data_IF_106346458736
#
_entry.id   IF_106346458736
#
_cell.length_a   1.000
_cell.length_b   1.000
_cell.length_c   1.000
_cell.angle_alpha   90.00
_cell.angle_beta   90.00
_cell.angle_gamma   90.00
#
_symmetry.space_group_name_H-M   'P 1'
#
loop_
_entity.id
_entity.type
_entity.pdbx_description
1 polymer ?
#
# COMPACT_ATOMS: atom_id res chain seq x y z
N UNK A 1 -5.83 -12.25 -0.22
CA UNK A 1 -4.32 -11.21 -0.31
C UNK A 1 -3.33 -12.36 -0.54
N UNK A 2 -2.65 -12.75 0.53
CA UNK A 2 -1.89 -13.84 0.57
C UNK A 2 -1.51 -14.41 -0.53
N UNK A 3 -2.75 -15.46 -1.02
CA UNK A 3 -2.57 -16.32 -2.16
C UNK A 3 -2.11 -15.81 -3.14
N UNK A 4 -2.51 -14.96 -3.65
CA UNK A 4 -2.74 -14.03 -4.97
C UNK A 4 -0.84 -13.41 -4.75
N UNK A 5 -0.73 -12.76 -4.06
CA UNK A 5 0.83 -12.60 -3.46
C UNK A 5 1.99 -13.39 -4.11
N UNK A 6 1.56 -14.54 -3.16
CA UNK A 6 1.97 -15.71 -3.62
C UNK A 6 2.66 -16.55 -4.92
N UNK A 7 1.00 -16.40 -5.77
CA UNK A 7 0.53 -16.73 -6.57
C UNK A 7 1.41 -16.14 -7.84
N UNK A 8 1.41 -14.53 -7.82
CA UNK A 8 1.74 -13.86 -9.02
C UNK A 8 3.90 -13.80 -8.62
N UNK A 9 4.10 -13.75 -7.52
CA UNK A 9 5.38 -14.19 -7.33
C UNK A 9 6.02 -15.39 -8.02
N UNK A 10 5.49 -16.13 -7.61
CA UNK A 10 5.97 -17.64 -8.10
C UNK A 10 5.70 -17.30 -9.79
N UNK A 11 4.51 -16.52 -10.42
CA UNK A 11 4.67 -16.86 -11.96
C UNK A 11 5.61 -15.90 -12.54
N UNK A 12 6.20 -15.02 -11.32
CA UNK A 12 6.90 -14.18 -12.46
C UNK A 12 8.31 -14.37 -12.47
N UNK A 13 8.91 -15.70 -11.98
CA UNK A 13 10.08 -15.99 -11.73
C UNK A 13 11.23 -15.55 -11.61
N UNK A 14 10.59 -14.61 -10.48
CA UNK A 14 11.93 -13.19 -9.46
C UNK A 14 13.10 -14.59 -9.37
N UNK A 15 14.20 -13.47 -9.36
CA UNK A 15 15.48 -14.04 -8.72
C UNK A 15 15.01 -14.27 -6.81
N UNK A 16 15.47 -15.05 -6.47
CA UNK A 16 14.94 -15.21 -4.53
C UNK A 16 15.44 -13.84 -4.17
N UNK A 17 16.62 -13.35 -3.93
CA UNK A 17 17.02 -12.44 -3.15
C UNK A 17 16.37 -10.85 -3.42
N UNK A 18 15.54 -10.73 -4.96
CA UNK A 18 14.44 -9.70 -5.46
C UNK A 18 14.00 -9.39 -4.31
N UNK A 19 13.96 -8.17 -4.17
CA UNK A 19 12.76 -6.99 -3.05
C UNK A 19 11.63 -7.33 -3.62
N UNK A 20 10.17 -7.47 -3.24
CA UNK A 20 9.16 -7.33 -3.96
C UNK A 20 8.09 -7.22 -3.05
N UNK A 21 7.49 -6.09 -3.43
CA UNK A 21 6.40 -4.93 -2.52
C UNK A 21 4.83 -5.44 -3.24
N UNK A 22 4.25 -5.52 -1.78
CA UNK A 22 2.67 -5.84 -2.14
C UNK A 22 1.95 -4.22 -1.75
N UNK A 23 1.27 -4.18 -2.76
CA UNK A 23 0.61 -2.29 -2.35
C UNK A 23 -0.91 -2.77 -1.67
N UNK A 24 -1.43 -2.68 -0.29
CA UNK A 24 -2.64 -2.90 -0.21
C UNK A 24 -3.13 -1.73 -0.09
N UNK A 25 -4.13 -1.18 -0.74
CA UNK A 25 -5.20 0.08 -0.13
C UNK A 25 -5.83 -0.05 1.45
N UNK A 26 -5.62 0.60 2.27
CA UNK A 26 -6.40 0.41 3.00
C UNK A 26 -7.17 1.51 4.09
N UNK A 27 -8.63 1.13 4.40
CA UNK A 27 -9.62 2.01 4.64
C UNK A 27 -9.38 2.85 5.77
N UNK A 28 -9.02 4.25 5.87
CA UNK A 28 -8.49 5.12 7.47
C UNK A 28 -10.05 5.83 8.13
N UNK A 29 -11.37 5.63 7.56
CA UNK A 29 -12.48 5.88 8.12
C UNK A 29 -12.57 5.49 9.71
N UNK A 30 -12.26 4.67 9.97
CA UNK A 30 -12.38 4.00 11.31
C UNK A 30 -11.06 3.49 12.22
N UNK A 31 -9.70 3.90 11.29
CA UNK A 31 -8.81 3.73 12.01
C UNK A 31 -8.73 5.38 12.82
N UNK A 32 -8.78 6.76 11.85
CA UNK A 32 -8.51 7.94 12.70
C UNK A 32 -9.65 8.01 13.83
N UNK A 33 -8.98 8.93 15.01
CA UNK A 33 -9.51 9.63 16.34
C UNK A 33 -9.83 11.04 16.40
N UNK A 34 -10.99 11.26 16.39
CA UNK A 34 -12.52 10.89 16.28
C UNK A 34 -11.98 9.94 14.90
N UNK A 35 -13.01 8.66 14.36
CA UNK A 35 -13.66 8.66 13.14
C UNK A 35 -13.72 9.32 12.78
N UNK A 36 -13.83 8.97 11.18
CA UNK A 36 -14.66 10.46 10.47
C UNK A 36 -16.27 9.55 9.99
N UNK A 37 -16.72 10.66 9.53
CA UNK A 37 -18.37 10.45 9.89
C UNK A 37 -18.74 9.68 8.83
N UNK A 38 -19.74 9.28 8.65
CA UNK A 38 -20.15 7.85 7.50
C UNK A 38 -20.78 8.84 6.17
N UNK A 39 -20.80 9.88 6.50
CA UNK A 39 -21.45 10.88 5.28
C UNK A 39 -20.11 11.33 4.65
N UNK A 40 -19.03 11.19 5.27
CA UNK A 40 -17.97 11.58 4.29
C UNK A 40 -17.34 11.25 3.15
N UNK A 41 -17.64 11.78 1.92
CA UNK A 41 -17.74 11.60 0.39
C UNK A 41 -16.02 11.33 -0.03
N UNK A 42 -15.28 12.03 1.12
CA UNK A 42 -14.08 11.69 0.20
C UNK A 42 -13.38 10.82 0.53
N UNK A 43 -11.71 10.68 -0.03
CA UNK A 43 -11.19 9.99 -0.16
C UNK A 43 -10.08 9.35 1.24
N UNK A 44 -10.97 8.39 1.76
CA UNK A 44 -9.99 7.66 3.53
C UNK A 44 -9.44 6.63 3.13
N UNK A 45 -7.84 6.33 2.55
CA UNK A 45 -7.26 5.43 2.23
C UNK A 45 -5.59 5.95 2.14
N UNK A 46 -5.08 4.72 2.62
CA UNK A 46 -3.53 4.59 2.64
C UNK A 46 -2.86 3.46 2.18
N UNK A 47 -1.97 4.05 1.16
CA UNK A 47 -1.40 3.13 0.42
C UNK A 47 -0.16 2.03 1.25
N UNK A 48 -0.15 0.89 1.85
CA UNK A 48 0.47 0.39 2.37
C UNK A 48 1.09 -0.62 1.92
N UNK A 49 2.97 -0.66 1.95
CA UNK A 49 3.66 -1.51 1.20
C UNK A 49 4.14 -2.59 2.58
N UNK A 50 3.46 -3.74 1.59
CA UNK A 50 3.94 -4.97 2.23
C UNK A 50 5.36 -5.61 1.88
N UNK A 51 6.58 -5.78 2.41
CA UNK A 51 7.94 -5.71 1.55
C UNK A 51 8.38 -7.65 2.32
N UNK A 52 8.98 -7.70 1.16
CA UNK A 52 9.58 -8.88 1.65
C UNK A 52 10.80 -9.18 -0.08
N UNK A 53 11.32 -10.83 -0.17
CA UNK A 53 12.08 -11.33 -0.86
C UNK A 53 11.12 -12.47 -2.00
N UNK A 54 11.44 -11.81 -2.95
CA UNK A 54 10.33 -13.61 -3.62
C UNK A 54 10.81 -14.85 -2.77
N UNK A 55 12.31 -15.26 -2.41
CA UNK A 55 12.60 -16.28 -1.53
C UNK A 55 11.97 -16.57 -0.75
N UNK A 56 12.10 -15.64 0.00
CA UNK A 56 11.40 -15.94 1.34
C UNK A 56 10.15 -15.82 1.97
N UNK A 57 9.37 -15.15 0.43
CA UNK A 57 7.64 -15.16 0.38
C UNK A 57 7.42 -16.75 -0.21
N UNK A 58 8.13 -16.98 -0.85
CA UNK A 58 7.54 -18.30 -1.69
C UNK A 58 8.51 -19.53 -0.63
N UNK A 59 9.16 -19.79 0.20
CA UNK A 59 9.86 -20.50 1.42
C UNK A 59 8.41 -21.08 2.44
N UNK A 60 8.27 -20.04 2.35
CA UNK A 60 7.24 -20.05 3.37
C UNK A 60 5.80 -20.20 3.18
N UNK A 61 5.12 -20.83 3.81
CA UNK A 61 3.63 -20.78 3.32
C UNK A 61 2.99 -19.99 3.91
N UNK A 62 1.74 -19.87 3.47
CA UNK A 62 0.73 -19.16 3.44
C UNK A 62 0.28 -18.14 4.62
N UNK A 63 0.44 -19.02 5.89
CA UNK A 63 0.19 -18.71 7.02
C UNK A 63 1.14 -17.20 7.00
N UNK A 64 2.04 -17.26 6.88
CA UNK A 64 3.06 -16.65 7.24
C UNK A 64 3.33 -15.27 6.08
N UNK A 65 2.51 -15.38 5.33
CA UNK A 65 2.49 -14.21 3.96
C UNK A 65 1.24 -12.98 4.57
N UNK A 66 0.22 -14.24 5.12
CA UNK A 66 -0.87 -14.00 5.59
C UNK A 66 -0.50 -13.10 7.05
N UNK A 67 -0.09 -13.55 7.81
CA UNK A 67 0.76 -13.02 8.78
C UNK A 67 1.20 -11.67 8.59
N UNK A 68 2.33 -11.27 7.86
CA UNK A 68 3.03 -10.54 7.46
C UNK A 68 2.12 -9.30 6.74
N UNK A 69 1.15 -9.72 6.40
CA UNK A 69 0.23 -8.45 5.55
C UNK A 69 -0.45 -7.91 6.88
N UNK A 70 -1.39 -8.85 7.64
CA UNK A 70 -2.25 -8.18 8.87
C UNK A 70 -1.03 -7.37 9.81
N UNK A 71 0.06 -7.66 9.91
CA UNK A 71 1.41 -7.03 10.80
C UNK A 71 1.41 -6.05 10.35
N UNK A 72 2.01 -5.69 9.03
CA UNK A 72 1.76 -4.54 8.26
C UNK A 72 0.66 -3.42 8.15
N UNK A 73 -0.60 -4.09 8.54
CA UNK A 73 -1.97 -3.37 8.08
C UNK A 73 -1.87 -3.28 9.52
N UNK A 74 -2.32 -3.80 10.78
CA UNK A 74 -2.40 -3.17 11.95
C UNK A 74 -1.16 -2.41 12.49
N UNK A 75 0.36 -1.98 11.90
CA UNK A 75 0.89 -1.54 12.21
C UNK A 75 0.84 -0.10 11.84
N UNK A 76 -0.43 0.32 10.91
CA UNK A 76 -1.00 1.29 10.83
C UNK A 76 -2.15 2.18 11.88
N UNK A 77 -1.32 3.00 12.43
CA UNK A 77 -2.31 3.48 14.06
C UNK A 77 -3.09 4.86 13.18
N UNK A 78 -4.01 5.25 14.30
CA UNK A 78 -4.39 6.90 14.16
C UNK A 78 -3.44 7.76 14.19
N UNK A 79 -1.77 7.90 14.98
CA UNK A 79 -1.46 8.59 14.73
C UNK A 79 -0.21 8.63 13.51
N UNK A 80 0.24 7.28 13.11
CA UNK A 80 1.21 7.56 12.29
C UNK A 80 0.12 8.15 10.74
N UNK A 81 -1.21 7.57 11.25
CA UNK A 81 -2.42 8.20 9.50
C UNK A 81 -1.89 9.62 9.51
N UNK A 82 -2.56 9.75 10.90
CA UNK A 82 -2.20 11.61 11.36
C UNK A 82 -0.70 12.36 10.62
N UNK A 83 0.54 11.58 11.13
CA UNK A 83 1.55 11.75 10.63
C UNK A 83 1.79 11.98 8.98
N UNK A 84 1.23 10.91 8.40
CA UNK A 84 1.90 11.05 7.27
C UNK A 84 0.97 12.32 6.47
N UNK A 85 -0.61 12.54 6.62
CA UNK A 85 -1.54 13.69 6.68
C UNK A 85 -0.63 14.77 6.89
N UNK A 86 -0.27 15.52 7.86
CA UNK A 86 0.63 16.34 8.41
C UNK A 86 2.04 16.50 7.62
N UNK A 87 2.65 15.09 7.12
CA UNK A 87 4.17 15.25 6.40
C UNK A 87 3.47 15.69 4.62
N UNK A 88 2.29 15.29 4.67
CA UNK A 88 1.93 15.41 2.86
C UNK A 88 1.11 16.86 2.92
N UNK A 89 1.00 17.16 4.19
CA UNK A 89 -0.11 18.74 4.09
C UNK A 89 0.79 19.99 4.01
N UNK A 90 2.23 19.56 4.60
CA UNK A 90 3.70 20.22 4.82
C UNK A 90 4.22 20.38 3.26
N UNK A 91 4.03 19.27 2.51
CA UNK A 91 4.95 19.02 1.52
C UNK A 91 3.82 18.17 0.44
N UNK A 92 3.09 18.37 -0.24
CA UNK A 92 2.43 17.87 -0.80
C UNK A 92 3.18 17.11 -1.79
N UNK A 93 2.75 15.86 -2.34
CA UNK A 93 3.45 15.20 -2.99
C UNK A 93 1.83 14.43 -4.00
N UNK A 94 2.09 14.03 -5.55
CA UNK A 94 1.78 14.09 -6.07
C UNK A 94 2.00 12.90 -6.84
N UNK A 95 1.74 11.25 -6.63
CA UNK A 95 1.90 10.30 -7.47
C UNK A 95 2.72 10.24 -8.80
N UNK A 96 3.78 10.52 -8.88
CA UNK A 96 4.31 10.41 -10.80
C UNK A 96 3.86 9.87 -11.60
N UNK A 97 2.95 8.63 -11.09
CA UNK A 97 2.36 7.75 -12.27
C UNK A 97 1.17 8.40 -12.25
N UNK A 98 0.58 9.25 -12.16
CA UNK A 98 -0.60 10.18 -12.30
C UNK A 98 -0.47 11.53 -13.14
N UNK A 99 1.17 12.05 -13.20
CA UNK A 99 1.65 12.77 -14.04
C UNK A 99 1.32 12.31 -15.42
N UNK A 100 2.30 11.10 -15.67
CA UNK A 100 2.60 10.71 -17.05
C UNK A 100 0.94 10.23 -18.05
N UNK A 101 0.51 10.37 -17.43
CA UNK A 101 -1.10 10.24 -17.99
C UNK A 101 -1.81 11.24 -18.51
N UNK A 102 -1.36 13.22 -18.44
CA UNK A 102 -2.21 13.79 -18.96
C UNK A 102 -1.57 13.72 -20.38
N UNK A 103 -1.95 13.80 -21.50
CA UNK A 103 -1.86 14.08 -22.76
C UNK A 103 -1.68 15.54 -22.94
N UNK A 104 -0.21 16.10 -22.83
CA UNK A 104 0.29 17.69 -23.70
C UNK A 104 -0.55 17.39 -24.53
N UNK A 105 -1.64 17.81 -24.34
CA UNK A 105 -2.19 18.63 -26.18
C UNK A 105 -1.20 19.33 -26.59
N UNK A 106 -0.16 19.10 -27.58
CA UNK A 106 0.23 20.06 -28.58
C UNK A 106 -0.74 21.64 -29.25
N UNK A 107 -0.56 22.18 -29.10
CA UNK A 107 -0.91 23.43 -29.76
C UNK A 107 -0.20 23.62 -30.44
N UNK A 108 -0.43 24.22 -31.92
CA UNK A 108 0.65 24.40 -33.17
C UNK A 108 1.21 25.37 -32.72
#
# INVERSE_FOLDING_TARGET
MAHLWRAVTHASHLNLDQEIIYNIAVGLRQKLKPPLPKEYLGNALQGVHVKSTAGELLQHELGWAALHINKTIASLTAEQVMKVLEDWAKTPTVSSKLRENIPTSTTS
#
